data_IF_600935504360
#
_entry.id   IF_600935504360
#
_cell.length_a   1.000
_cell.length_b   1.000
_cell.length_c   1.000
_cell.angle_alpha   90.00
_cell.angle_beta   90.00
_cell.angle_gamma   90.00
#
_symmetry.space_group_name_H-M   'P 1'
#
loop_
_entity.id
_entity.type
_entity.pdbx_description
1 polymer ?
#
# COMPACT_ATOMS: atom_id res chain seq x y z
N UNK A 1 -2.98 -7.86 9.52
CA UNK A 1 -2.05 -8.43 10.78
C UNK A 1 -1.86 -10.60 10.26
N UNK A 2 -3.17 -10.26 9.74
CA UNK A 2 -4.06 -12.09 9.84
C UNK A 2 -3.42 -12.60 7.95
N UNK A 3 -1.75 -12.57 8.03
CA UNK A 3 -1.72 -13.24 6.95
C UNK A 3 -1.02 -14.90 7.63
N UNK A 4 -1.93 -15.30 6.14
CA UNK A 4 -2.32 -17.07 6.98
C UNK A 4 -0.48 -17.70 6.78
N UNK A 5 0.35 -17.22 5.86
CA UNK A 5 1.64 -18.14 5.79
C UNK A 5 2.46 -17.53 7.09
N UNK A 6 2.86 -16.27 7.14
CA UNK A 6 3.24 -15.73 8.35
C UNK A 6 2.44 -14.30 8.79
N UNK A 7 1.88 -14.65 9.99
CA UNK A 7 0.88 -13.60 10.83
C UNK A 7 1.98 -12.71 11.05
N UNK A 8 1.74 -11.80 10.86
CA UNK A 8 2.38 -10.12 11.34
C UNK A 8 4.04 -9.41 10.10
N UNK A 9 3.75 -10.28 9.33
CA UNK A 9 4.90 -10.27 8.71
C UNK A 9 5.23 -8.72 7.77
N UNK A 10 3.83 -8.21 7.70
CA UNK A 10 4.17 -6.65 7.43
C UNK A 10 4.79 -5.49 8.27
N UNK A 11 4.71 -6.15 9.81
CA UNK A 11 4.97 -5.03 10.55
C UNK A 11 6.72 -5.74 11.29
N UNK A 12 6.95 -6.74 10.69
CA UNK A 12 8.66 -7.84 11.27
C UNK A 12 8.87 -6.31 11.00
N UNK A 13 10.44 -6.49 11.86
CA UNK A 13 11.60 -5.64 11.77
C UNK A 13 12.96 -6.27 10.75
N UNK A 14 13.03 -5.72 9.47
CA UNK A 14 14.03 -6.52 9.02
C UNK A 14 15.88 -5.82 9.55
N UNK A 15 15.75 -4.81 10.26
CA UNK A 15 16.90 -3.96 10.90
C UNK A 15 16.32 -3.30 11.69
N UNK A 16 17.61 -3.05 12.70
CA UNK A 16 16.94 -2.07 14.48
C UNK A 16 16.16 -0.73 13.32
N UNK A 17 16.14 -0.34 12.36
CA UNK A 17 15.35 0.88 12.22
C UNK A 17 13.92 0.70 11.22
N UNK A 18 13.92 -0.30 10.65
CA UNK A 18 12.93 -0.40 9.34
C UNK A 18 12.30 -1.81 9.33
N UNK A 19 10.97 -1.58 9.43
CA UNK A 19 9.71 -2.95 9.38
C UNK A 19 9.87 -3.44 7.92
N UNK A 20 9.14 -4.38 7.76
CA UNK A 20 8.95 -4.81 6.22
C UNK A 20 8.34 -3.39 5.47
N UNK A 21 7.19 -2.94 6.19
CA UNK A 21 6.46 -1.92 5.15
C UNK A 21 7.06 -0.42 5.21
N UNK A 22 7.78 -0.31 5.91
CA UNK A 22 8.94 0.74 5.64
C UNK A 22 9.96 0.93 4.40
N UNK A 23 10.31 -0.55 3.97
CA UNK A 23 10.64 -0.41 3.14
C UNK A 23 10.07 0.02 2.07
N UNK A 24 8.65 -0.72 1.88
CA UNK A 24 7.90 -0.70 0.72
C UNK A 24 7.53 0.52 0.30
N UNK A 25 7.39 1.54 1.27
CA UNK A 25 6.91 3.00 1.19
C UNK A 25 8.14 4.03 0.81
N UNK A 26 9.29 3.43 1.66
CA UNK A 26 10.46 4.39 1.39
C UNK A 26 10.94 3.94 -0.19
N UNK A 27 10.50 2.58 -0.71
CA UNK A 27 10.86 2.44 -2.17
C UNK A 27 10.15 3.31 -3.42
N UNK A 28 8.73 3.40 -2.56
CA UNK A 28 7.43 3.89 -3.39
C UNK A 28 7.85 5.22 -3.36
N UNK A 29 8.42 6.23 -2.36
CA UNK A 29 8.42 7.75 -2.37
C UNK A 29 9.42 8.04 -3.63
N UNK A 30 9.74 7.40 -4.06
CA UNK A 30 11.03 7.29 -5.16
C UNK A 30 10.19 7.20 -6.19
N UNK A 31 9.72 7.13 -6.51
CA UNK A 31 8.64 6.74 -7.78
C UNK A 31 8.22 8.38 -7.84
N UNK A 32 8.19 8.92 -9.10
CA UNK A 32 7.83 9.49 -9.94
C UNK A 32 6.46 10.13 -10.09
N UNK A 33 5.68 8.80 -10.53
CA UNK A 33 4.60 8.60 -11.20
C UNK A 33 3.62 8.20 -9.62
N UNK A 34 3.81 7.80 -8.69
CA UNK A 34 2.81 8.39 -7.89
C UNK A 34 2.56 9.43 -6.71
N UNK A 35 1.53 9.60 -6.89
CA UNK A 35 1.48 10.91 -6.39
C UNK A 35 0.57 11.06 -4.46
N UNK A 36 0.03 9.87 -4.42
CA UNK A 36 -0.78 9.33 -3.73
C UNK A 36 -0.29 7.93 -2.77
N UNK A 37 -0.33 7.99 -1.78
CA UNK A 37 0.27 6.86 -1.30
C UNK A 37 -0.50 6.73 -0.06
N UNK A 38 -1.51 5.62 -0.03
CA UNK A 38 -2.47 5.22 0.96
C UNK A 38 -2.14 3.95 1.21
N UNK A 39 -2.54 3.91 2.50
CA UNK A 39 -2.68 2.18 2.88
C UNK A 39 -3.59 1.79 3.58
N UNK A 40 -3.76 0.75 2.25
CA UNK A 40 -5.39 0.02 2.88
C UNK A 40 -5.53 -0.84 3.51
N UNK A 41 -6.08 -1.02 4.62
CA UNK A 41 -6.40 -1.88 5.77
C UNK A 41 -7.32 -2.26 6.43
N UNK A 42 -7.87 -3.10 7.07
CA UNK A 42 -8.83 -3.90 7.71
C UNK A 42 -9.29 -3.17 8.95
N UNK A 43 -10.91 -2.83 9.47
CA UNK A 43 -11.11 -2.51 10.59
C UNK A 43 -10.79 -3.53 11.43
N UNK A 44 -10.03 -4.32 11.13
CA UNK A 44 -9.79 -5.39 12.78
C UNK A 44 -8.79 -4.80 13.50
N UNK A 45 -9.21 -5.12 14.77
CA UNK A 45 -8.02 -4.07 15.57
C UNK A 45 -6.88 -4.95 15.35
N UNK A 46 -6.44 -6.16 15.01
CA UNK A 46 -5.10 -6.50 15.01
C UNK A 46 -4.46 -5.63 13.82
N UNK A 47 -5.06 -4.90 13.17
CA UNK A 47 -5.11 -3.80 12.26
C UNK A 47 -4.40 -2.64 12.52
N UNK A 48 -5.01 -2.51 13.97
CA UNK A 48 -4.30 -0.71 14.64
C UNK A 48 -3.22 -0.62 14.30
N UNK A 49 -2.18 -1.59 14.55
CA UNK A 49 -0.65 -1.50 14.86
C UNK A 49 -0.59 -0.91 13.49
N UNK A 50 -0.94 -1.28 12.17
CA UNK A 50 -0.87 -0.59 11.06
C UNK A 50 -1.50 0.70 10.54
N UNK A 51 -2.81 1.51 11.44
CA UNK A 51 -3.25 2.70 11.66
C UNK A 51 -2.28 3.34 12.22
N UNK A 52 -1.77 3.15 13.49
CA UNK A 52 -1.22 3.85 14.20
C UNK A 52 0.48 3.87 13.56
N UNK A 53 1.24 2.96 12.72
CA UNK A 53 2.59 3.25 12.38
C UNK A 53 1.68 4.25 11.23
N UNK A 54 1.13 4.34 10.35
CA UNK A 54 0.29 5.20 9.43
C UNK A 54 0.33 6.51 10.20
N UNK A 55 -0.27 6.95 10.76
CA UNK A 55 -0.54 8.16 11.60
C UNK A 55 0.95 8.66 12.30
N UNK A 56 1.61 8.12 12.74
CA UNK A 56 3.00 8.32 13.43
C UNK A 56 3.82 8.42 12.10
N UNK A 57 3.94 8.39 10.83
CA UNK A 57 4.20 8.57 9.57
C UNK A 57 4.25 9.47 8.81
N UNK A 58 2.61 9.73 9.06
CA UNK A 58 1.80 11.06 8.65
C UNK A 58 1.80 10.80 6.84
N UNK A 59 0.86 9.45 6.92
CA UNK A 59 0.34 8.66 5.65
C UNK A 59 -0.70 8.57 5.70
N UNK A 60 -1.49 8.55 4.83
CA UNK A 60 -2.81 8.48 4.74
C UNK A 60 -3.33 7.10 4.73
N UNK A 61 -4.07 7.01 5.19
CA UNK A 61 -5.07 5.73 5.37
C UNK A 61 -6.13 5.34 5.37
N UNK A 62 -6.58 3.77 4.59
CA UNK A 62 -8.13 3.77 4.67
C UNK A 62 -8.07 2.14 5.69
N UNK A 63 -9.85 2.14 6.37
CA UNK A 63 -9.67 1.02 6.74
C UNK A 63 -11.00 0.23 6.21
N UNK A 64 -11.27 -0.61 5.61
CA UNK A 64 -12.47 -1.15 4.99
C UNK A 64 -12.52 -2.90 5.52
N UNK A 65 -13.23 -3.49 4.81
CA UNK A 65 -13.56 -5.37 5.17
C UNK A 65 -12.68 -5.76 5.08
N UNK A 66 -12.40 -6.95 5.53
CA UNK A 66 -11.28 -7.88 5.36
C UNK A 66 -11.26 -8.70 4.55
N UNK A 67 -12.34 -9.31 4.28
CA UNK A 67 -12.67 -10.35 3.24
C UNK A 67 -12.79 -9.84 1.87
N UNK A 68 -13.89 -8.29 1.95
CA UNK A 68 -13.98 -8.12 0.55
C UNK A 68 -12.66 -6.36 -0.22
N UNK A 69 -11.84 -7.57 -0.48
CA UNK A 69 -10.54 -7.00 -1.38
C UNK A 69 -10.89 -5.79 -1.86
N UNK A 70 -11.94 -5.75 -2.92
CA UNK A 70 -11.99 -5.38 -4.36
C UNK A 70 -12.79 -3.91 -3.64
N UNK A 71 -13.93 -4.29 -2.63
CA UNK A 71 -14.93 -2.87 -2.09
C UNK A 71 -13.74 -1.87 -1.07
N UNK A 72 -12.62 -2.88 -0.60
CA UNK A 72 -12.05 -2.11 0.35
C UNK A 72 -10.92 -1.11 -0.55
N UNK A 73 -10.94 -1.54 -2.11
CA UNK A 73 -10.20 -0.30 -2.85
C UNK A 73 -10.73 0.52 -3.80
N UNK A 74 -11.85 -0.11 -3.59
CA UNK A 74 -13.24 0.78 -4.40
C UNK A 74 -13.20 1.73 -3.69
N UNK A 75 -13.94 1.48 -2.06
CA UNK A 75 -14.42 2.48 -1.12
C UNK A 75 -12.91 3.37 -0.91
N UNK A 76 -12.04 3.17 -1.10
CA UNK A 76 -10.61 3.75 -0.69
C UNK A 76 -10.36 4.87 -1.78
N UNK A 77 -10.29 4.14 -2.97
CA UNK A 77 -10.15 5.52 -4.08
C UNK A 77 -11.64 6.80 -3.94
N UNK A 78 -12.72 5.58 -3.91
CA UNK A 78 -14.29 7.00 -3.72
C UNK A 78 -13.90 8.18 -2.71
N UNK A 79 -13.25 7.27 -1.48
CA UNK A 79 -12.66 8.71 -0.16
C UNK A 79 -11.84 9.41 -0.63
N UNK A 80 -10.67 9.19 -1.46
CA UNK A 80 -9.33 9.79 -1.85
C UNK A 80 -9.75 10.86 -3.27
N UNK A 81 -11.15 10.24 -3.81
CA UNK A 81 -11.28 10.96 -4.78
C UNK A 81 -10.14 10.63 -6.28
N UNK A 82 -9.67 9.02 -5.96
CA UNK A 82 -8.69 9.27 -6.82
C UNK A 82 -9.27 7.88 -8.23
N UNK A 83 -8.55 8.55 -9.26
CA UNK A 83 -9.18 7.95 -11.06
C UNK A 83 -9.04 6.43 -11.03
N UNK A 84 -7.05 6.52 -10.69
CA UNK A 84 -6.05 5.73 -11.03
C UNK A 84 -5.85 4.99 -9.85
N UNK A 85 -5.87 3.84 -9.92
CA UNK A 85 -5.16 2.74 -8.78
C UNK A 85 -3.92 2.05 -9.19
N UNK A 86 -2.95 2.41 -8.44
CA UNK A 86 -1.72 1.15 -8.35
C UNK A 86 -1.74 0.40 -7.43
N UNK A 87 -2.02 -0.61 -7.78
CA UNK A 87 -2.34 -1.73 -6.58
C UNK A 87 -0.89 -2.10 -6.01
N UNK A 88 -0.26 -2.31 -4.95
CA UNK A 88 0.88 -2.87 -4.24
C UNK A 88 0.43 -3.79 -3.05
N UNK A 89 1.35 -4.94 -2.87
CA UNK A 89 1.09 -5.58 -1.57
C UNK A 89 2.04 -5.71 -1.18
N UNK A 90 2.04 -5.46 0.38
CA UNK A 90 2.92 -4.91 1.16
C UNK A 90 3.74 -6.21 1.49
N UNK A 91 4.18 -6.98 1.33
CA UNK A 91 4.61 -8.07 1.48
C UNK A 91 6.31 -8.27 0.30
N UNK A 92 6.26 -6.98 -0.59
CA UNK A 92 7.22 -7.19 -1.53
C UNK A 92 8.36 -5.99 -0.82
N UNK A 93 9.03 -6.28 -0.26
CA UNK A 93 10.22 -5.00 0.65
C UNK A 93 10.79 -4.57 -0.70
N UNK A 94 11.60 -5.33 -1.60
CA UNK A 94 12.42 -5.28 -2.90
C UNK A 94 11.76 -4.47 -4.12
N UNK A 95 10.50 -3.79 -3.97
CA UNK A 95 9.92 -3.28 -5.02
C UNK A 95 10.74 -2.14 -6.17
N UNK A 96 11.41 -2.13 -7.19
CA UNK A 96 11.88 -1.20 -7.52
C UNK A 96 10.58 0.18 -8.17
N UNK A 97 10.74 1.30 -7.68
CA UNK A 97 10.88 2.33 -8.04
C UNK A 97 10.66 2.61 -9.96
N UNK A 98 11.73 2.69 -10.03
CA UNK A 98 11.68 2.69 -11.55
C UNK A 98 11.02 1.52 -12.75
N UNK A 99 10.44 0.69 -12.07
CA UNK A 99 9.56 -0.34 -12.51
C UNK A 99 8.41 0.01 -12.38
N UNK A 100 8.09 0.84 -10.95
CA UNK A 100 6.34 1.39 -10.98
C UNK A 100 6.56 2.26 -12.43
N UNK A 101 7.68 3.69 -12.23
CA UNK A 101 7.17 4.54 -13.35
C UNK A 101 7.00 3.96 -14.19
N UNK A 102 7.71 3.08 -14.92
CA UNK A 102 7.80 2.06 -16.61
C UNK A 102 6.11 1.65 -16.65
N UNK A 103 5.75 1.10 -15.67
CA UNK A 103 4.59 0.33 -15.86
C UNK A 103 3.55 1.02 -15.99
N UNK A 104 3.48 2.78 -14.82
CA UNK A 104 2.51 3.64 -14.90
C UNK A 104 2.25 4.81 -16.09
N UNK A 105 3.51 5.10 -16.64
CA UNK A 105 3.70 5.34 -17.71
C UNK A 105 3.29 4.32 -19.05
N UNK A 106 3.27 3.52 -19.12
CA UNK A 106 2.61 2.04 -20.14
C UNK A 106 1.25 2.26 -20.26
N UNK A 107 1.10 2.35 -19.06
CA UNK A 107 -0.65 2.29 -18.62
C UNK A 107 -1.04 3.62 -19.16
N UNK A 108 -0.75 5.00 -18.98
CA UNK A 108 -1.03 6.58 -19.26
C UNK A 108 -1.23 6.49 -20.65
N UNK A 109 0.01 5.64 -21.36
CA UNK A 109 0.57 5.63 -23.02
C UNK A 109 -0.52 5.26 -23.84
N UNK A 110 -1.93 4.24 -23.10
CA UNK A 110 -2.12 3.01 -23.95
C UNK A 110 -3.60 3.50 -23.83
N UNK A 111 -4.63 2.91 -24.35
CA UNK A 111 -5.98 2.72 -24.07
C UNK A 111 -5.84 0.95 -23.27
N UNK A 112 -5.30 1.06 -21.96
CA UNK A 112 -5.80 0.13 -20.88
C UNK A 112 -6.78 -0.19 -20.26
N UNK A 113 -7.58 -0.84 -19.64
CA UNK A 113 -8.34 -1.40 -18.51
C UNK A 113 -7.51 -1.25 -17.25
N UNK A 114 -6.58 -2.33 -17.30
CA UNK A 114 -5.89 -2.48 -16.15
C UNK A 114 -4.46 -3.03 -16.48
#
# INVERSE_FOLDING_TARGET
>A
MGSTRFPGKVMVELNDNHNVLDYVINQLRFSKSIKNLIIATTFLEEDDIIVEYAKKNNLEYFRGEPLDVLDRYYQCAKKFSLETIVRMTSDSPFLDPLIVDKTVNKFQEGDFDF
#
